data_IF_253337137833
#
_entry.id   IF_253337137833
#
_cell.length_a   1.000
_cell.length_b   1.000
_cell.length_c   1.000
_cell.angle_alpha   90.00
_cell.angle_beta   90.00
_cell.angle_gamma   90.00
#
_symmetry.space_group_name_H-M   'P 1'
#
loop_
_entity.id
_entity.type
_entity.pdbx_description
1 polymer ?
#
# COMPACT_ATOMS: atom_id res chain seq x y z
N UNK A 1 13.12 13.34 13.95
CA UNK A 1 12.10 12.82 12.12
C UNK A 1 12.76 14.02 11.21
N UNK A 2 13.11 13.28 10.43
CA UNK A 2 13.60 14.47 8.87
C UNK A 2 13.26 13.84 7.35
N UNK A 3 12.62 15.01 6.88
CA UNK A 3 11.83 14.33 5.12
C UNK A 3 13.25 14.92 4.30
N UNK A 4 13.20 13.81 3.69
CA UNK A 4 14.46 13.85 2.39
C UNK A 4 13.57 13.56 1.45
N UNK A 5 14.05 14.11 0.30
CA UNK A 5 14.01 13.62 -1.03
C UNK A 5 14.87 13.20 -1.96
N UNK A 6 14.48 11.98 -2.56
CA UNK A 6 15.93 11.35 -3.35
C UNK A 6 15.00 11.22 -4.63
N UNK A 7 16.03 10.44 -5.58
CA UNK A 7 15.64 10.12 -6.95
C UNK A 7 14.82 9.11 -6.40
N UNK A 8 14.29 8.15 -7.15
CA UNK A 8 13.15 6.58 -6.98
C UNK A 8 12.20 7.33 -7.85
N UNK A 9 11.33 5.83 -8.01
CA UNK A 9 10.30 5.71 -8.56
C UNK A 9 9.00 4.82 -7.86
N UNK A 10 8.17 4.73 -7.62
CA UNK A 10 6.87 4.07 -7.44
C UNK A 10 6.12 3.75 -8.85
N UNK A 11 5.25 2.17 -8.05
CA UNK A 11 4.64 1.99 -9.29
C UNK A 11 3.70 0.87 -8.80
N UNK A 12 2.45 1.07 -9.39
CA UNK A 12 1.05 0.01 -9.20
C UNK A 12 1.37 -1.50 -9.07
N UNK A 13 2.58 -2.10 -8.51
CA UNK A 13 2.83 -3.86 -8.42
C UNK A 13 3.04 -3.83 -7.35
N UNK A 14 2.56 -5.07 -6.82
CA UNK A 14 3.32 -5.47 -5.48
C UNK A 14 4.04 -6.57 -5.52
N UNK A 15 4.29 -7.67 -4.59
CA UNK A 15 5.01 -9.19 -4.75
C UNK A 15 4.46 -9.87 -5.45
N UNK A 16 4.42 -11.37 -6.22
CA UNK A 16 4.06 -12.10 -7.00
C UNK A 16 3.36 -13.08 -5.45
N UNK A 17 3.89 -13.25 -4.49
CA UNK A 17 4.04 -13.97 -3.13
C UNK A 17 4.00 -13.46 -2.28
N UNK A 18 3.15 -13.70 -1.19
CA UNK A 18 3.46 -13.37 0.50
C UNK A 18 4.70 -13.72 0.59
N UNK A 19 5.00 -14.90 0.49
CA UNK A 19 6.01 -15.33 0.80
C UNK A 19 7.78 -15.21 0.73
N UNK A 20 7.47 -13.68 -0.21
CA UNK A 20 8.56 -12.77 -0.45
C UNK A 20 8.52 -11.67 0.56
N UNK A 21 8.01 -11.80 1.42
CA UNK A 21 7.75 -10.64 2.51
C UNK A 21 8.79 -10.89 3.48
N UNK A 22 9.54 -9.77 4.20
CA UNK A 22 10.18 -9.79 4.82
C UNK A 22 10.50 -9.22 6.51
N UNK A 23 9.07 -8.36 6.49
CA UNK A 23 8.82 -7.54 7.59
C UNK A 23 7.19 -8.31 7.89
N UNK A 24 6.73 -8.77 8.30
CA UNK A 24 5.55 -9.57 8.63
C UNK A 24 4.66 -8.61 9.33
N UNK A 25 5.01 -7.63 10.08
CA UNK A 25 4.02 -6.25 10.68
C UNK A 25 3.76 -5.65 10.06
N UNK A 26 4.12 -5.15 9.00
CA UNK A 26 3.98 -4.01 7.54
C UNK A 26 3.80 -4.79 6.51
N UNK A 27 3.72 -5.94 6.03
CA UNK A 27 3.43 -7.46 5.19
C UNK A 27 4.31 -6.71 3.65
N UNK A 28 5.88 -6.21 4.24
CA UNK A 28 6.14 -5.18 3.28
C UNK A 28 7.64 -6.61 2.57
N UNK A 29 8.40 -6.63 1.70
CA UNK A 29 9.32 -6.96 1.29
C UNK A 29 10.44 -6.04 1.03
N UNK A 30 11.35 -5.94 1.79
CA UNK A 30 12.40 -4.79 1.87
C UNK A 30 13.84 -5.18 1.71
N UNK A 31 14.77 -4.75 0.79
CA UNK A 31 15.79 -5.23 0.08
C UNK A 31 16.47 -4.04 -0.23
N UNK A 32 17.40 -4.47 0.26
CA UNK A 32 18.89 -3.41 0.81
C UNK A 32 19.61 -3.73 0.15
N UNK A 33 20.26 -2.14 -1.16
CA UNK A 33 21.16 -2.51 -2.15
C UNK A 33 21.07 -3.47 -3.22
N UNK A 34 20.10 -3.82 -3.80
CA UNK A 34 19.51 -5.00 -4.35
C UNK A 34 20.50 -5.23 -5.85
N UNK A 35 20.35 -6.07 -6.60
CA UNK A 35 20.43 -5.80 -8.17
C UNK A 35 18.96 -6.26 -8.31
N UNK A 36 18.81 -5.50 -9.47
CA UNK A 36 17.62 -5.22 -10.23
C UNK A 36 17.30 -5.88 -11.67
N UNK A 37 16.96 -7.42 -11.77
CA UNK A 37 16.50 -7.56 -12.99
C UNK A 37 15.03 -7.09 -13.91
N UNK A 38 15.55 -6.49 -14.93
CA UNK A 38 14.42 -6.16 -15.40
C UNK A 38 14.07 -7.02 -17.36
N UNK A 39 13.11 -7.95 -16.84
CA UNK A 39 12.63 -8.78 -18.09
C UNK A 39 11.41 -8.41 -18.79
N UNK A 40 11.75 -8.07 -19.71
CA UNK A 40 10.06 -7.90 -20.98
C UNK A 40 9.69 -9.67 -21.49
N UNK A 41 9.50 -10.26 -20.83
CA UNK A 41 8.67 -11.75 -20.98
C UNK A 41 8.06 -12.23 -20.01
N UNK A 42 7.65 -13.64 -19.68
CA UNK A 42 7.33 -14.44 -19.42
C UNK A 42 8.31 -15.48 -18.60
N UNK A 43 8.50 -15.61 -17.03
CA UNK A 43 9.69 -16.25 -16.67
C UNK A 43 9.19 -17.56 -16.07
N UNK A 44 9.43 -18.84 -16.80
CA UNK A 44 8.74 -19.88 -16.43
C UNK A 44 9.36 -21.06 -15.72
N UNK A 45 10.41 -21.20 -16.39
CA UNK A 45 11.14 -22.67 -15.96
C UNK A 45 12.58 -21.66 -15.17
N UNK A 46 12.98 -22.26 -14.04
CA UNK A 46 14.14 -22.05 -13.50
C UNK A 46 15.79 -21.98 -13.92
N UNK A 47 15.84 -23.00 -15.00
CA UNK A 47 16.83 -22.81 -15.89
C UNK A 47 17.67 -21.58 -16.17
N UNK A 48 16.60 -20.71 -16.89
CA UNK A 48 16.75 -19.55 -17.37
C UNK A 48 17.42 -18.88 -16.44
N UNK A 49 17.10 -18.75 -15.46
CA UNK A 49 17.45 -17.88 -13.77
C UNK A 49 18.63 -18.47 -13.29
N UNK A 50 19.17 -19.75 -12.95
CA UNK A 50 19.86 -20.40 -12.18
C UNK A 50 21.20 -19.51 -12.40
N UNK A 51 22.01 -19.22 -13.58
CA UNK A 51 22.79 -18.44 -13.48
C UNK A 51 23.13 -17.43 -12.37
N UNK A 52 21.77 -16.04 -12.93
CA UNK A 52 21.98 -15.33 -11.92
C UNK A 52 21.77 -15.05 -10.40
N UNK A 53 20.92 -16.54 -10.04
CA UNK A 53 20.33 -16.92 -8.80
C UNK A 53 21.78 -17.00 -8.09
N UNK A 54 22.37 -18.00 -8.82
CA UNK A 54 23.70 -18.36 -8.20
C UNK A 54 24.88 -17.11 -8.05
N UNK A 55 25.25 -16.42 -9.02
CA UNK A 55 25.49 -15.22 -9.09
C UNK A 55 25.60 -14.40 -7.89
N UNK A 56 24.16 -14.05 -7.72
CA UNK A 56 23.72 -13.18 -6.93
C UNK A 56 24.36 -13.44 -5.53
N UNK A 57 23.60 -14.90 -5.45
CA UNK A 57 23.78 -15.26 -3.78
C UNK A 57 25.06 -15.52 -3.55
N UNK A 58 26.60 -15.92 -4.55
CA UNK A 58 27.58 -15.99 -3.91
C UNK A 58 28.28 -14.61 -3.30
N UNK A 59 27.24 -13.51 -3.84
CA UNK A 59 27.62 -11.63 -3.64
C UNK A 59 26.61 -11.67 -2.18
N UNK A 60 26.33 -12.74 -2.09
CA UNK A 60 25.04 -12.33 -0.47
C UNK A 60 24.56 -10.80 -0.55
N UNK A 61 24.11 -10.46 -2.20
CA UNK A 61 23.03 -9.32 -2.47
C UNK A 61 21.75 -9.75 -2.41
N UNK A 62 20.76 -8.86 -2.34
CA UNK A 62 19.37 -8.98 -2.25
C UNK A 62 18.86 -8.84 -4.12
N UNK A 63 17.99 -9.68 -4.32
CA UNK A 63 17.86 -9.48 -6.03
C UNK A 63 15.86 -9.40 -6.23
N UNK A 64 15.96 -7.96 -7.14
CA UNK A 64 14.54 -7.74 -7.51
C UNK A 64 14.35 -8.41 -8.88
N UNK A 65 13.23 -9.00 -8.90
CA UNK A 65 12.90 -9.43 -10.72
C UNK A 65 11.66 -8.68 -10.72
N UNK A 66 11.52 -7.97 -11.93
CA UNK A 66 10.60 -7.13 -12.79
C UNK A 66 10.46 -8.06 -13.95
N UNK A 67 9.15 -8.81 -14.39
CA UNK A 67 8.97 -9.57 -15.54
C UNK A 67 7.38 -9.29 -15.86
N UNK A 68 7.33 -9.49 -17.13
CA UNK A 68 5.81 -9.78 -17.30
C UNK A 68 5.13 -10.43 -16.83
N UNK A 69 5.41 -11.60 -16.13
CA UNK A 69 5.14 -12.40 -15.32
C UNK A 69 6.34 -13.50 -14.71
N UNK A 70 6.02 -13.88 -13.56
CA UNK A 70 6.79 -15.02 -13.01
C UNK A 70 6.16 -16.29 -12.08
N UNK A 71 6.07 -17.24 -12.76
CA UNK A 71 5.19 -18.52 -12.42
C UNK A 71 5.71 -19.89 -12.31
N UNK A 72 5.13 -20.64 -12.24
CA UNK A 72 5.38 -22.11 -12.46
C UNK A 72 6.80 -22.99 -11.50
N UNK A 73 7.61 -23.06 -11.97
CA UNK A 73 8.91 -23.76 -11.69
C UNK A 73 10.07 -22.57 -10.94
N UNK A 74 10.04 -21.51 -11.48
CA UNK A 74 10.58 -20.44 -11.64
C UNK A 74 10.42 -19.59 -10.01
N UNK A 75 9.13 -19.55 -10.32
CA UNK A 75 8.64 -18.96 -9.07
C UNK A 75 8.71 -19.79 -7.45
N UNK A 76 8.66 -20.95 -7.56
CA UNK A 76 8.73 -22.03 -7.01
C UNK A 76 9.91 -21.85 -6.22
N UNK A 77 11.10 -21.99 -7.31
CA UNK A 77 12.44 -21.91 -6.57
C UNK A 77 13.02 -20.76 -5.84
N UNK A 78 12.39 -19.42 -6.55
CA UNK A 78 12.60 -18.75 -5.36
C UNK A 78 12.10 -18.49 -4.45
N UNK A 79 11.26 -18.88 -4.12
CA UNK A 79 10.24 -19.10 -2.71
C UNK A 79 11.09 -19.97 -1.96
N UNK A 80 11.48 -21.31 -2.62
CA UNK A 80 12.06 -21.94 -1.66
C UNK A 80 13.86 -21.56 -0.88
N UNK A 81 14.66 -20.65 -2.22
CA UNK A 81 15.48 -20.22 -1.69
C UNK A 81 15.68 -19.54 -0.68
N UNK A 82 14.50 -18.30 -1.04
CA UNK A 82 14.28 -17.46 -0.03
C UNK A 82 14.10 -18.10 1.55
N UNK A 83 12.79 -18.78 1.52
CA UNK A 83 12.49 -19.31 2.95
C UNK A 83 13.62 -20.43 3.29
N UNK A 84 14.66 -20.75 2.93
CA UNK A 84 15.79 -21.75 2.99
C UNK A 84 16.84 -20.09 3.60
N UNK A 85 16.94 -18.94 3.35
CA UNK A 85 17.69 -18.20 3.66
C UNK A 85 19.23 -17.88 2.87
N UNK A 86 18.78 -18.28 1.46
CA UNK A 86 19.59 -18.66 0.46
C UNK A 86 20.18 -17.44 -0.05
N UNK A 87 18.53 -16.95 -0.76
CA UNK A 87 18.96 -16.02 -1.34
C UNK A 87 17.51 -14.92 -0.84
N UNK A 88 18.45 -13.83 -0.76
CA UNK A 88 17.29 -12.33 -0.52
C UNK A 88 16.50 -11.53 -1.72
N UNK A 89 15.44 -12.54 -2.02
CA UNK A 89 14.78 -11.73 -3.50
C UNK A 89 13.28 -11.49 -3.35
N UNK A 90 12.86 -10.76 -4.16
CA UNK A 90 11.61 -10.60 -4.25
C UNK A 90 11.24 -10.52 -6.18
N UNK A 91 10.02 -11.06 -6.35
CA UNK A 91 9.36 -11.59 -7.20
C UNK A 91 8.53 -10.24 -7.87
N UNK A 92 8.23 -9.41 -8.94
CA UNK A 92 7.23 -8.53 -9.11
C UNK A 92 7.03 -8.81 -10.47
N UNK A 93 5.59 -8.00 -10.46
CA UNK A 93 5.03 -8.36 -12.22
C UNK A 93 5.59 -6.62 -12.57
N UNK A 94 5.85 -6.68 -13.96
CA UNK A 94 5.91 -5.55 -14.84
C UNK A 94 4.58 -4.42 -14.60
N UNK A 95 4.68 -3.60 -14.62
CA UNK A 95 3.69 -2.46 -14.50
C UNK A 95 3.04 -2.33 -16.11
N UNK A 96 1.79 -1.90 -16.03
CA UNK A 96 1.36 -1.76 -17.35
C UNK A 96 1.66 -3.21 -18.48
N UNK A 97 0.95 -3.30 -19.74
CA UNK A 97 0.81 -4.09 -20.76
C UNK A 97 1.18 -3.93 -22.11
N UNK A 98 2.03 -4.44 -22.90
CA UNK A 98 2.33 -4.13 -24.33
C UNK A 98 3.41 -3.46 -24.54
N UNK A 99 3.49 -2.38 -25.58
CA UNK A 99 4.61 -1.45 -25.78
C UNK A 99 5.14 -0.64 -24.50
N UNK A 100 3.64 -0.28 -24.00
CA UNK A 100 3.64 0.11 -22.61
C UNK A 100 4.44 -0.36 -21.06
N UNK A 101 4.33 -1.35 -21.18
CA UNK A 101 5.00 -2.18 -20.23
C UNK A 101 6.93 -1.99 -20.56
N UNK A 102 7.09 -2.12 -22.19
CA UNK A 102 8.41 -1.90 -22.52
C UNK A 102 8.89 -0.57 -22.20
N UNK A 103 7.72 0.28 -22.38
CA UNK A 103 8.25 1.87 -22.22
C UNK A 103 9.07 2.03 -20.70
N UNK A 104 8.08 1.78 -19.28
CA UNK A 104 7.93 1.43 -17.87
C UNK A 104 9.09 0.97 -17.43
N UNK A 105 9.47 -0.22 -18.34
CA UNK A 105 10.75 -1.41 -17.84
C UNK A 105 12.24 -0.13 -18.18
N UNK A 106 12.36 0.43 -19.60
CA UNK A 106 12.80 1.25 -19.75
C UNK A 106 13.38 2.57 -19.08
N UNK A 107 12.15 3.02 -18.57
CA UNK A 107 12.41 4.06 -17.54
C UNK A 107 12.94 3.82 -15.94
N UNK A 108 12.58 2.70 -15.70
CA UNK A 108 13.26 1.98 -14.53
C UNK A 108 14.72 1.12 -14.83
N UNK A 109 15.53 1.09 -16.03
CA UNK A 109 16.41 0.88 -16.37
C UNK A 109 17.26 1.88 -16.75
N UNK A 110 16.90 3.12 -17.24
CA UNK A 110 17.56 4.13 -17.27
C UNK A 110 17.70 4.81 -15.61
N UNK A 111 16.74 4.68 -14.60
CA UNK A 111 16.61 5.28 -13.23
C UNK A 111 17.41 4.15 -12.43
N UNK A 112 17.88 3.21 -12.64
CA UNK A 112 18.56 2.23 -11.77
C UNK A 112 19.90 1.89 -12.54
N UNK A 113 20.28 2.28 -13.46
CA UNK A 113 21.98 2.24 -14.76
C UNK A 113 21.78 0.64 -14.93
N UNK A 114 20.23 0.12 -15.08
CA UNK A 114 20.38 -1.07 -15.38
C UNK A 114 20.13 -1.61 -17.30
N UNK A 115 19.56 -2.67 -17.73
CA UNK A 115 19.34 -2.46 -19.19
C UNK A 115 18.23 -3.82 -19.06
N UNK A 116 16.89 -3.46 -20.06
CA UNK A 116 15.84 -4.08 -19.85
C UNK A 116 16.13 -5.26 -20.99
N UNK A 117 16.30 -6.37 -20.32
CA UNK A 117 16.36 -8.19 -21.09
C UNK A 117 15.36 -8.43 -21.67
N UNK A 118 15.15 -8.39 -23.00
CA UNK A 118 14.35 -8.93 -24.16
C UNK A 118 14.39 -9.87 -25.17
N UNK A 119 14.07 -10.51 -25.74
CA UNK A 119 14.46 -11.68 -26.76
C UNK A 119 13.84 -10.54 -27.98
N UNK A 120 13.78 -9.77 -28.12
CA UNK A 120 13.34 -8.83 -28.98
C UNK A 120 14.54 -8.20 -29.47
N UNK A 121 15.52 -7.71 -28.35
CA UNK A 121 16.62 -6.83 -28.01
C UNK A 121 17.60 -8.17 -28.70
N UNK A 122 17.16 -9.73 -28.66
CA UNK A 122 18.52 -10.08 -28.75
C UNK A 122 19.29 -11.12 -27.21
N UNK A 123 18.42 -10.52 -26.65
CA UNK A 123 18.91 -10.69 -25.43
C UNK A 123 18.75 -11.93 -24.58
N UNK A 124 19.42 -12.54 -23.79
CA UNK A 124 18.57 -13.89 -23.38
C UNK A 124 19.03 -13.96 -21.67
N UNK A 125 18.16 -14.55 -20.53
CA UNK A 125 18.63 -14.69 -19.21
C UNK A 125 19.47 -15.51 -19.07
N UNK A 126 20.09 -16.20 -19.26
CA UNK A 126 20.80 -17.41 -19.34
C UNK A 126 22.14 -17.21 -19.99
N UNK A 127 22.10 -15.70 -20.21
CA UNK A 127 23.78 -15.05 -20.73
C UNK A 127 23.52 -13.58 -20.17
N UNK A 128 22.85 -13.42 -18.81
CA UNK A 128 22.98 -11.78 -18.36
C UNK A 128 24.34 -11.50 -17.47
N UNK A 129 24.97 -10.37 -17.50
CA UNK A 129 25.97 -9.97 -16.71
C UNK A 129 25.55 -9.02 -15.43
N UNK A 130 26.85 -9.07 -14.69
CA UNK A 130 26.29 -7.78 -13.74
C UNK A 130 26.25 -6.56 -14.25
N UNK A 131 27.19 -6.15 -15.49
CA UNK A 131 26.25 -5.09 -15.38
C UNK A 131 25.90 -4.53 -16.36
N UNK A 132 24.68 -5.74 -16.90
CA UNK A 132 23.28 -5.54 -17.28
C UNK A 132 22.37 -5.29 -16.29
N UNK A 133 22.08 -5.87 -14.71
CA UNK A 133 21.35 -5.32 -13.54
C UNK A 133 21.19 -3.60 -12.78
N UNK A 134 19.94 -3.89 -12.95
CA UNK A 134 20.24 -2.20 -12.32
C UNK A 134 20.61 -2.06 -10.70
N UNK A 135 21.13 -1.05 -10.32
CA UNK A 135 21.01 -1.28 -8.44
C UNK A 135 20.46 0.06 -8.08
N UNK A 136 19.79 0.14 -6.74
CA UNK A 136 19.16 1.04 -6.13
C UNK A 136 19.81 0.92 -4.48
N UNK A 137 19.37 2.11 -3.64
CA UNK A 137 19.87 2.22 -2.78
C UNK A 137 18.85 1.04 -1.46
N UNK A 138 17.63 1.55 -2.15
CA UNK A 138 16.58 0.37 -1.63
C UNK A 138 15.68 -0.25 -1.98
N UNK A 139 14.54 -0.96 -2.44
CA UNK A 139 13.41 -1.44 -2.65
C UNK A 139 12.18 -1.79 -1.31
N UNK A 140 11.24 -0.90 -1.60
CA UNK A 140 10.23 -1.57 -0.72
C UNK A 140 8.83 -2.12 -1.42
N UNK A 141 9.01 -3.61 -1.25
CA UNK A 141 7.62 -4.04 -2.50
C UNK A 141 6.38 -4.40 -1.13
N UNK A 142 5.50 -4.02 -1.65
CA UNK A 142 4.33 -4.04 -0.81
C UNK A 142 3.48 -4.86 -1.47
N UNK A 143 1.75 -5.45 -1.24
CA UNK A 143 1.02 -5.87 -1.50
C UNK A 143 0.64 -5.38 -3.08
N UNK A 144 0.29 -4.15 -3.52
CA UNK A 144 0.29 -3.51 -4.30
C UNK A 144 1.12 -2.49 -5.09
N UNK A 145 2.43 -2.25 -4.53
CA UNK A 145 3.13 -1.10 -4.65
C UNK A 145 4.60 -1.55 -4.82
N UNK A 146 5.38 -1.38 -5.61
CA UNK A 146 6.70 -0.99 -5.23
C UNK A 146 7.31 0.19 -5.46
N UNK A 147 8.20 0.49 -4.46
CA UNK A 147 8.70 2.06 -4.72
C UNK A 147 10.37 1.30 -4.71
N UNK A 148 11.24 2.08 -5.36
CA UNK A 148 12.19 1.88 -5.92
C UNK A 148 13.00 3.00 -5.44
N UNK A 149 14.21 3.01 -4.32
CA UNK A 149 15.15 4.58 -3.75
C UNK A 149 16.53 4.85 -4.04
N UNK A 150 16.46 6.08 -4.63
CA UNK A 150 17.95 6.33 -4.89
C UNK A 150 18.59 5.24 -6.17
N UNK A 151 18.06 5.10 -7.34
CA UNK A 151 18.48 4.32 -8.56
C UNK A 151 19.87 4.87 -8.21
N UNK A 152 20.84 4.03 -9.35
CA UNK A 152 22.23 4.43 -9.41
C UNK A 152 22.23 4.91 -11.00
N UNK A 153 21.46 5.19 -11.82
CA UNK A 153 21.31 5.21 -13.02
C UNK A 153 22.10 6.82 -13.35
N UNK A 154 22.63 7.16 -14.21
CA UNK A 154 23.06 8.57 -14.57
C UNK A 154 22.22 9.61 -14.54
N UNK A 155 22.46 10.88 -14.03
CA UNK A 155 21.52 11.97 -13.78
C UNK A 155 21.54 12.44 -15.53
N UNK A 156 22.75 11.89 -16.06
CA UNK A 156 22.06 12.67 -17.96
C UNK A 156 21.33 11.98 -18.48
N UNK A 157 21.29 10.50 -18.36
CA UNK A 157 20.68 9.77 -18.88
C UNK A 157 18.91 10.17 -18.69
N UNK A 158 19.01 10.23 -17.09
CA UNK A 158 17.76 10.13 -16.64
C UNK A 158 16.89 11.85 -17.30
N UNK A 159 17.86 13.09 -17.29
CA UNK A 159 17.56 14.05 -17.80
C UNK A 159 16.84 14.03 -19.15
N UNK A 160 17.77 12.86 -20.09
CA UNK A 160 17.62 13.09 -21.60
C UNK A 160 16.54 12.21 -21.80
N UNK A 161 15.74 11.35 -20.96
CA UNK A 161 14.82 10.79 -20.91
C UNK A 161 13.79 11.38 -20.16
N UNK A 162 13.75 12.54 -19.16
CA UNK A 162 12.54 13.21 -19.25
C UNK A 162 12.14 14.00 -19.91
N UNK A 163 13.46 14.77 -20.87
CA UNK A 163 12.99 15.41 -22.34
C UNK A 163 12.54 14.99 -22.93
N UNK A 164 12.73 13.51 -23.77
CA UNK A 164 12.50 12.40 -24.77
C UNK A 164 10.67 12.55 -24.24
N UNK A 165 10.58 12.61 -23.33
CA UNK A 165 8.62 12.15 -22.78
C UNK A 165 8.09 13.07 -22.87
N UNK A 166 8.82 14.10 -22.73
CA UNK A 166 7.61 15.83 -22.76
C UNK A 166 7.33 16.04 -24.15
N UNK A 167 8.82 15.84 -25.20
CA UNK A 167 8.58 15.55 -26.71
C UNK A 167 7.58 14.63 -27.25
N UNK A 168 7.38 13.38 -26.32
CA UNK A 168 6.49 12.43 -26.79
C UNK A 168 5.32 12.98 -26.26
N UNK A 169 5.06 13.91 -25.28
CA UNK A 169 3.73 14.41 -24.79
C UNK A 169 3.13 15.61 -25.78
N UNK A 170 4.15 16.70 -26.67
CA UNK A 170 3.63 17.30 -27.03
C UNK A 170 3.69 16.82 -29.15
N UNK A 171 3.49 15.64 -29.40
CA UNK A 171 3.41 15.07 -30.16
C UNK A 171 1.87 13.98 -30.15
N UNK A 172 1.88 13.86 -29.27
CA UNK A 172 0.62 13.09 -29.03
C UNK A 172 -0.79 13.25 -29.68
N UNK A 173 -1.63 12.43 -30.17
CA UNK A 173 -2.76 13.19 -30.78
C UNK A 173 -3.85 12.93 -29.64
N UNK A 174 -3.95 12.02 -29.34
CA UNK A 174 -5.01 11.36 -28.29
C UNK A 174 -4.59 11.99 -26.34
N UNK A 175 -5.94 12.12 -26.00
CA UNK A 175 -5.50 12.65 -24.77
C UNK A 175 -5.52 11.28 -23.84
N UNK A 176 -5.73 10.41 -24.75
CA UNK A 176 -5.33 9.22 -23.64
C UNK A 176 -3.66 8.97 -23.54
N UNK A 177 -3.24 9.18 -24.20
CA UNK A 177 -1.61 8.97 -24.77
C UNK A 177 -0.89 10.37 -23.94
N UNK A 178 -1.53 10.85 -23.90
CA UNK A 178 -1.09 12.27 -23.34
C UNK A 178 -0.87 12.00 -21.64
N UNK A 179 -2.32 11.62 -21.15
CA UNK A 179 -2.36 11.31 -19.88
C UNK A 179 -1.52 10.21 -19.18
N UNK A 180 -1.46 8.94 -20.00
CA UNK A 180 -0.21 7.69 -19.98
C UNK A 180 1.33 8.51 -20.08
N UNK A 181 1.36 9.59 -21.01
CA UNK A 181 3.21 10.28 -20.90
C UNK A 181 3.11 10.88 -19.75
N UNK A 182 2.14 11.88 -19.33
CA UNK A 182 2.07 12.78 -18.14
C UNK A 182 2.22 11.63 -16.85
N UNK A 183 1.53 10.60 -16.77
CA UNK A 183 1.83 9.24 -15.45
C UNK A 183 3.37 9.34 -15.56
N UNK A 184 3.92 8.93 -17.08
CA UNK A 184 5.36 8.24 -16.69
C UNK A 184 6.12 9.52 -16.44
N UNK A 185 6.26 10.40 -17.33
CA UNK A 185 7.12 11.60 -16.49
C UNK A 185 6.88 11.83 -14.76
N UNK A 186 5.72 12.09 -14.74
CA UNK A 186 5.43 12.42 -13.07
C UNK A 186 6.12 11.14 -12.28
N UNK A 187 5.91 10.05 -12.34
CA UNK A 187 6.86 8.98 -11.86
C UNK A 187 8.59 9.00 -11.78
N UNK A 188 8.57 9.49 -12.93
CA UNK A 188 10.09 9.81 -12.94
C UNK A 188 10.75 10.96 -12.09
N UNK A 189 10.13 11.96 -12.20
CA UNK A 189 10.13 13.18 -12.31
C UNK A 189 10.19 13.70 -10.66
N UNK A 190 9.38 13.13 -10.41
CA UNK A 190 8.94 12.97 -8.96
C UNK A 190 9.79 12.55 -7.43
N UNK A 191 10.89 12.10 -7.51
CA UNK A 191 11.28 10.84 -6.67
C UNK A 191 10.22 10.50 -5.91
N UNK A 192 11.01 9.79 -4.60
CA UNK A 192 10.56 9.46 -3.19
C UNK A 192 11.04 10.25 -2.77
N UNK A 193 10.11 10.34 -1.26
CA UNK A 193 9.74 11.16 0.11
C UNK A 193 10.05 10.32 0.64
N UNK A 194 11.23 10.47 1.73
CA UNK A 194 11.54 9.84 2.77
C UNK A 194 11.47 10.56 4.63
N UNK A 195 10.47 9.89 5.37
CA UNK A 195 10.48 9.77 6.38
C UNK A 195 11.11 9.05 7.21
N UNK A 196 12.46 9.51 7.63
CA UNK A 196 13.19 9.54 8.75
C UNK A 196 12.77 9.17 10.05
N UNK A 197 11.74 8.43 10.98
CA UNK A 197 11.48 8.79 12.29
C UNK A 197 12.08 8.03 13.25
N UNK A 198 12.86 8.54 14.12
CA UNK A 198 13.57 9.18 15.13
C UNK A 198 13.26 8.96 16.56
N UNK A 199 13.79 8.10 17.51
CA UNK A 199 13.18 8.21 18.91
C UNK A 199 14.22 8.03 19.74
N UNK A 200 14.18 7.88 21.26
CA UNK A 200 15.07 7.89 22.30
C UNK A 200 14.97 6.45 22.52
N UNK A 201 13.94 5.88 22.38
CA UNK A 201 13.89 4.55 22.45
C UNK A 201 13.05 3.81 21.29
N UNK A 202 13.58 2.18 21.22
CA UNK A 202 12.91 1.94 20.30
C UNK A 202 11.25 1.61 20.13
N UNK A 203 10.54 1.27 21.20
CA UNK A 203 9.15 1.21 21.68
C UNK A 203 8.74 2.66 20.91
N UNK A 204 9.78 4.00 21.36
CA UNK A 204 9.06 5.58 21.00
C UNK A 204 9.32 5.46 19.61
N UNK A 205 10.44 5.05 19.12
CA UNK A 205 10.68 5.26 17.61
C UNK A 205 9.79 4.49 16.78
N UNK A 206 9.22 3.04 17.53
CA UNK A 206 8.20 2.27 17.01
C UNK A 206 6.50 3.08 16.64
N UNK A 207 6.23 3.40 17.68
CA UNK A 207 5.22 4.48 17.97
C UNK A 207 4.76 5.50 17.17
N UNK A 208 5.93 6.20 16.91
CA UNK A 208 6.18 7.40 16.06
C UNK A 208 6.06 6.82 14.70
N UNK A 209 6.68 5.91 14.50
CA UNK A 209 6.69 5.23 12.87
C UNK A 209 5.28 4.84 12.44
N UNK A 210 4.35 4.15 13.76
CA UNK A 210 2.84 3.67 13.18
C UNK A 210 1.87 4.97 13.17
N UNK A 211 2.57 6.31 13.95
CA UNK A 211 1.83 7.47 14.01
C UNK A 211 1.81 8.07 12.56
N UNK A 212 3.00 8.32 11.75
CA UNK A 212 3.28 8.85 10.81
C UNK A 212 2.45 7.75 9.91
N UNK A 213 3.22 6.52 9.48
CA UNK A 213 2.54 5.53 8.72
C UNK A 213 0.77 6.18 8.63
N UNK A 214 -0.01 5.86 9.98
CA UNK A 214 -1.54 6.33 9.72
C UNK A 214 -1.53 7.28 9.42
N UNK A 215 -1.18 8.53 9.86
CA UNK A 215 -0.73 10.03 9.35
C UNK A 215 -0.41 9.71 7.51
N UNK A 216 0.22 9.48 7.09
CA UNK A 216 0.20 8.96 5.41
C UNK A 216 -0.80 8.60 4.52
N UNK A 217 -1.56 7.24 5.66
CA UNK A 217 -2.57 6.67 5.04
C UNK A 217 -3.86 7.74 4.80
N UNK A 218 -4.12 8.08 6.13
CA UNK A 218 -5.44 9.51 5.95
C UNK A 218 -5.06 10.27 5.01
N UNK A 219 -4.00 10.96 5.01
CA UNK A 219 -3.54 11.82 4.27
C UNK A 219 -3.88 11.54 2.42
N UNK A 220 -3.10 10.09 1.75
CA UNK A 220 -3.88 9.63 0.49
C UNK A 220 -5.17 9.34 0.07
N UNK A 221 -6.10 8.70 1.55
CA UNK A 221 -7.34 8.15 1.56
C UNK A 221 -7.83 10.11 1.35
N UNK A 222 -7.42 11.21 1.67
CA UNK A 222 -8.43 12.41 1.66
C UNK A 222 -8.20 12.42 0.46
N UNK A 223 -6.95 12.77 -0.34
CA UNK A 223 -6.52 12.83 -1.81
C UNK A 223 -7.33 12.25 -2.86
N UNK A 224 -8.14 10.83 -2.12
CA UNK A 224 -8.76 9.79 -2.86
C UNK A 224 -10.30 10.52 -3.65
N UNK A 225 -10.76 10.62 -1.81
CA UNK A 225 -12.21 10.94 -1.89
C UNK A 225 -12.54 12.17 -1.09
N UNK A 226 -11.58 12.81 -1.09
CA UNK A 226 -11.49 14.41 -0.28
C UNK A 226 -11.91 14.34 0.92
N UNK A 227 -12.55 15.51 1.78
CA UNK A 227 -12.22 15.58 3.75
C UNK A 227 -13.70 15.28 3.72
N UNK A 228 -14.25 15.36 5.41
CA UNK A 228 -15.75 15.70 5.56
C UNK A 228 -15.30 16.08 6.81
N UNK A 229 -16.29 16.58 7.73
CA UNK A 229 -16.41 17.12 9.15
C UNK A 229 -15.55 15.76 9.93
N UNK A 230 -14.80 15.91 10.79
CA UNK A 230 -14.39 15.05 11.64
C UNK A 230 -14.89 14.62 12.74
N UNK A 231 -14.37 13.89 13.74
CA UNK A 231 -15.31 13.16 15.29
C UNK A 231 -16.38 12.57 14.96
N UNK A 232 -16.51 12.30 14.23
CA UNK A 232 -18.23 11.38 13.60
C UNK A 232 -19.12 12.41 13.08
N UNK A 233 -18.97 14.01 12.86
CA UNK A 233 -20.03 14.48 12.58
C UNK A 233 -20.27 14.38 11.23
N UNK A 234 -19.78 13.90 9.96
CA UNK A 234 -19.95 13.38 8.81
C UNK A 234 -21.12 12.44 8.96
N UNK A 235 -21.31 11.61 9.91
CA UNK A 235 -22.36 10.21 9.99
C UNK A 235 -23.01 11.05 10.11
N UNK A 236 -23.23 11.83 11.39
CA UNK A 236 -24.32 12.66 11.74
C UNK A 236 -25.26 13.57 11.07
N UNK A 237 -24.28 14.24 9.97
CA UNK A 237 -24.59 14.66 8.93
C UNK A 237 -25.51 14.29 7.74
N UNK A 238 -24.78 12.70 7.27
CA UNK A 238 -25.61 11.68 6.94
C UNK A 238 -26.99 10.80 6.90
N UNK A 239 -26.83 11.22 8.70
CA UNK A 239 -28.35 10.81 9.24
C UNK A 239 -29.23 11.44 8.72
N UNK A 240 -29.12 12.64 9.11
CA UNK A 240 -30.25 13.64 8.98
C UNK A 240 -30.38 14.08 7.36
N UNK A 241 -29.75 13.21 6.59
CA UNK A 241 -29.84 13.69 4.89
C UNK A 241 -30.46 12.20 4.72
N UNK A 242 -30.29 10.92 5.28
CA UNK A 242 -30.76 9.89 4.30
C UNK A 242 -32.20 9.59 4.36
N UNK A 243 -32.69 9.29 3.55
CA UNK A 243 -34.39 8.95 3.76
C UNK A 243 -34.23 7.61 3.93
N UNK A 244 -34.84 7.26 4.68
CA UNK A 244 -34.79 5.15 4.76
C UNK A 244 -35.88 4.77 5.05
N UNK A 245 -36.63 5.05 3.86
CA UNK A 245 -37.78 4.60 3.34
C UNK A 245 -38.08 2.84 2.96
N UNK A 246 -38.48 1.71 3.83
CA UNK A 246 -38.37 0.71 3.22
C UNK A 246 -39.88 0.37 2.54
N UNK A 247 -40.29 -0.66 2.08
CA UNK A 247 -41.96 -1.29 1.73
C UNK A 247 -41.79 -2.19 2.98
N UNK A 248 -40.90 -2.82 3.19
CA UNK A 248 -41.23 -3.84 4.00
C UNK A 248 -40.60 -3.99 5.21
N UNK A 249 -41.67 -4.35 6.28
CA UNK A 249 -40.96 -4.03 8.00
C UNK A 249 -39.80 -4.22 8.30
N UNK A 250 -39.46 -5.09 7.51
CA UNK A 250 -38.64 -6.07 8.47
C UNK A 250 -36.76 -5.21 7.34
N UNK A 251 -37.26 -4.56 6.56
CA UNK A 251 -35.93 -3.91 5.79
C UNK A 251 -35.97 -2.56 6.46
N UNK A 252 -37.30 -2.22 6.90
CA UNK A 252 -37.18 -0.88 8.26
C UNK A 252 -36.15 -0.69 9.27
N UNK A 253 -36.63 -2.06 10.10
CA UNK A 253 -36.04 -2.95 11.08
C UNK A 253 -34.59 -2.71 10.96
N UNK A 254 -33.99 -3.39 9.93
CA UNK A 254 -32.40 -3.01 9.65
C UNK A 254 -31.77 -1.84 9.20
N UNK A 255 -32.68 -1.24 8.59
CA UNK A 255 -32.83 0.67 8.49
C UNK A 255 -32.40 1.08 9.41
N UNK A 256 -33.46 1.03 10.84
CA UNK A 256 -33.79 1.65 11.86
C UNK A 256 -32.44 1.33 12.85
N UNK A 257 -31.75 -0.05 12.89
CA UNK A 257 -30.56 -0.69 13.34
C UNK A 257 -29.26 0.40 12.94
N UNK A 258 -29.03 0.46 11.55
CA UNK A 258 -27.85 1.75 10.72
C UNK A 258 -28.20 2.79 10.98
N UNK A 259 -29.20 3.55 11.35
CA UNK A 259 -29.16 4.89 11.83
C UNK A 259 -29.30 5.42 13.15
N UNK A 260 -29.59 4.27 14.21
CA UNK A 260 -29.46 3.89 15.42
C UNK A 260 -27.65 4.18 15.38
N UNK A 261 -27.24 3.28 14.99
CA UNK A 261 -25.70 2.95 15.14
C UNK A 261 -24.46 4.03 14.39
N UNK A 262 -25.17 4.90 13.84
CA UNK A 262 -24.30 5.91 13.21
C UNK A 262 -24.13 6.99 13.88
N UNK A 263 -25.21 6.60 15.46
CA UNK A 263 -24.55 8.08 15.92
C UNK A 263 -23.65 7.58 17.53
N UNK A 264 -22.91 6.31 17.38
CA UNK A 264 -22.32 5.44 18.47
C UNK A 264 -20.81 6.05 18.33
N UNK A 265 -19.86 6.41 17.31
CA UNK A 265 -18.68 6.95 17.19
C UNK A 265 -18.89 8.37 17.76
N UNK A 266 -19.63 9.10 17.10
CA UNK A 266 -19.79 10.46 17.93
C UNK A 266 -19.92 10.71 19.90
N UNK A 267 -21.01 10.00 20.03
CA UNK A 267 -21.19 9.78 21.26
C UNK A 267 -20.24 8.97 22.09
N UNK A 268 -19.16 8.14 21.82
CA UNK A 268 -18.21 7.65 22.12
C UNK A 268 -17.22 8.74 22.05
N UNK A 269 -17.14 9.14 21.23
CA UNK A 269 -16.15 10.38 21.31
C UNK A 269 -16.43 11.39 22.75
N UNK A 270 -17.50 11.77 22.88
CA UNK A 270 -17.54 12.43 23.91
C UNK A 270 -17.29 12.04 25.50
N UNK A 271 -18.16 10.58 25.07
CA UNK A 271 -18.12 9.56 26.33
C UNK A 271 -16.03 9.37 26.93
N UNK A 272 -15.63 9.58 26.29
CA UNK A 272 -14.27 9.13 26.11
C UNK A 272 -13.32 10.35 26.70
N UNK A 273 -14.24 11.94 26.27
CA UNK A 273 -13.66 12.80 27.09
C UNK A 273 -14.25 13.08 28.62
N UNK A 274 -14.92 12.13 28.77
CA UNK A 274 -15.62 12.58 30.10
C UNK A 274 -16.87 12.92 30.04
N UNK A 275 -17.51 13.45 29.13
CA UNK A 275 -18.41 14.06 29.13
C UNK A 275 -19.93 13.05 29.01
N UNK A 276 -20.44 12.52 29.76
CA UNK A 276 -21.97 12.05 29.71
C UNK A 276 -23.11 12.54 29.25
N UNK A 277 -23.32 13.96 29.41
CA UNK A 277 -25.10 14.19 29.37
C UNK A 277 -24.68 15.07 27.72
N UNK A 278 -24.38 14.13 27.00
CA UNK A 278 -24.32 14.53 25.82
C UNK A 278 -25.59 14.73 24.64
N UNK A 279 -26.54 14.40 25.26
CA UNK A 279 -27.82 14.55 24.62
C UNK A 279 -28.14 16.03 24.01
N UNK A 280 -27.84 17.01 25.21
CA UNK A 280 -27.73 18.53 25.02
C UNK A 280 -26.98 19.23 23.63
N UNK A 281 -25.86 18.46 23.30
CA UNK A 281 -25.08 18.64 22.68
C UNK A 281 -25.33 18.03 21.28
N UNK A 282 -25.77 16.77 20.93
CA UNK A 282 -25.76 16.16 19.77
C UNK A 282 -27.87 16.71 19.17
N UNK A 283 -28.07 17.07 20.03
CA UNK A 283 -29.63 17.95 19.54
C UNK A 283 -29.04 19.51 19.15
N UNK A 284 -28.21 20.06 19.24
CA UNK A 284 -27.59 20.93 19.02
C UNK A 284 -27.18 20.77 17.13
N UNK A 285 -26.08 19.98 17.44
CA UNK A 285 -25.06 19.33 16.30
C UNK A 285 -26.03 19.23 15.13
N UNK A 286 -27.24 18.30 15.29
CA UNK A 286 -28.28 17.88 14.47
C UNK A 286 -28.84 19.50 14.07
N UNK A 287 -28.87 20.31 14.60
CA UNK A 287 -29.75 21.06 13.68
C UNK A 287 -29.18 22.57 13.28
N UNK A 288 -28.07 22.09 13.00
CA UNK A 288 -26.76 23.04 12.32
C UNK A 288 -25.75 21.96 11.38
N UNK A 289 -25.84 21.39 10.16
CA UNK A 289 -25.09 21.00 9.17
C UNK A 289 -23.17 21.70 9.25
N UNK A 290 -22.65 20.86 9.26
CA UNK A 290 -20.94 21.03 9.28
C UNK A 290 -21.25 21.56 10.93
N UNK A 291 -21.21 21.34 11.65
CA UNK A 291 -21.04 21.87 13.38
C UNK A 291 -20.74 20.65 14.20
N UNK A 292 -19.77 20.72 14.99
CA UNK A 292 -19.28 19.67 15.95
C UNK A 292 -19.27 20.19 17.19
N UNK A 293 -18.82 19.54 17.99
CA UNK A 293 -18.07 19.55 19.53
C UNK A 293 -16.66 19.51 19.42
N UNK A 294 -15.87 20.27 19.59
CA UNK A 294 -14.50 20.68 19.68
C UNK A 294 -14.27 20.03 21.37
N UNK A 295 -13.48 19.05 21.65
CA UNK A 295 -13.48 18.82 22.84
C UNK A 295 -12.49 19.55 23.92
N UNK A 296 -11.49 20.02 22.94
CA UNK A 296 -10.18 20.65 23.50
C UNK A 296 -10.44 22.09 23.96
N UNK A 297 -11.89 22.90 23.31
CA UNK A 297 -12.72 23.79 23.53
C UNK A 297 -13.60 24.22 24.40
N UNK A 298 -14.39 22.88 24.70
CA UNK A 298 -15.67 22.53 24.84
C UNK A 298 -16.76 23.43 24.34
N UNK A 299 -16.46 23.44 22.99
CA UNK A 299 -17.65 24.32 22.11
C UNK A 299 -18.20 23.91 21.16
N UNK A 300 -19.38 24.53 20.81
CA UNK A 300 -19.79 24.15 19.20
C UNK A 300 -19.23 24.83 18.49
N UNK A 301 -18.78 24.43 17.39
CA UNK A 301 -17.89 25.10 16.58
C UNK A 301 -18.50 24.47 14.59
N UNK A 302 -17.40 25.00 14.05
CA UNK A 302 -18.39 24.67 12.31
C UNK A 302 -16.61 23.44 11.94
N UNK A 303 -16.42 22.46 11.72
CA UNK A 303 -15.54 21.40 12.24
C UNK A 303 -14.24 21.07 11.29
N UNK A 304 -15.07 21.91 10.15
CA UNK A 304 -13.99 21.68 8.95
C UNK A 304 -13.17 22.66 9.24
N UNK A 305 -14.02 24.55 9.37
CA UNK A 305 -13.60 25.63 9.66
C UNK A 305 -11.72 25.67 10.68
N UNK A 306 -12.04 24.94 11.76
CA UNK A 306 -11.55 24.11 12.93
C UNK A 306 -10.48 23.43 12.58
N UNK A 307 -10.73 22.70 11.48
CA UNK A 307 -9.39 21.93 10.93
C UNK A 307 -9.35 20.83 11.35
N UNK A 308 -10.81 20.44 12.45
CA UNK A 308 -11.28 18.76 12.49
C UNK A 308 -12.24 18.14 11.55
N UNK A 309 -11.42 17.56 11.06
CA UNK A 309 -11.95 16.69 9.33
C UNK A 309 -11.55 15.06 9.65
N UNK A 310 -12.14 14.83 8.86
CA UNK A 310 -11.82 13.40 8.47
C UNK A 310 -11.47 12.88 6.99
N UNK A 311 -10.89 11.70 6.31
CA UNK A 311 -11.28 11.27 4.85
C UNK A 311 -12.42 10.79 4.83
N UNK A 312 -13.25 10.92 3.73
CA UNK A 312 -14.27 10.72 3.45
C UNK A 312 -14.36 8.84 3.03
N UNK A 313 -12.88 8.23 2.18
CA UNK A 313 -13.19 7.41 2.40
C UNK A 313 -12.73 6.54 3.49
N UNK A 314 -12.35 6.49 4.44
CA UNK A 314 -12.08 5.86 5.74
C UNK A 314 -13.48 6.10 6.53
N UNK A 315 -14.48 6.98 6.20
CA UNK A 315 -15.59 7.23 7.13
C UNK A 315 -16.58 6.42 6.71
N UNK A 316 -16.64 6.19 5.36
CA UNK A 316 -17.54 5.80 4.39
C UNK A 316 -17.20 4.33 4.49
N UNK A 317 -15.91 3.46 4.10
CA UNK A 317 -15.33 2.18 4.08
C UNK A 317 -15.85 1.15 5.38
N UNK A 318 -15.38 2.17 6.99
CA UNK A 318 -15.93 1.84 7.95
C UNK A 318 -16.94 1.50 8.48
N UNK A 319 -17.87 2.45 7.28
CA UNK A 319 -19.33 2.21 7.73
C UNK A 319 -20.20 1.18 6.82
N UNK A 320 -19.52 0.63 5.54
CA UNK A 320 -19.61 -0.48 4.71
C UNK A 320 -19.70 -2.01 5.43
N UNK A 321 -18.22 -1.52 5.65
CA UNK A 321 -17.32 -2.90 6.60
C UNK A 321 -18.58 -3.57 7.54
N UNK A 322 -18.65 -2.43 8.34
CA UNK A 322 -19.11 -2.53 9.67
C UNK A 322 -20.52 -3.12 9.47
N UNK A 323 -21.38 -2.93 8.39
CA UNK A 323 -22.56 -3.36 7.75
C UNK A 323 -22.49 -4.53 7.46
N UNK A 324 -21.51 -4.50 6.75
CA UNK A 324 -21.11 -5.89 6.14
C UNK A 324 -20.96 -7.27 7.40
N UNK A 325 -19.77 -7.15 7.85
CA UNK A 325 -19.60 -7.85 8.93
C UNK A 325 -21.37 -7.94 9.81
N UNK A 326 -21.47 -7.11 9.93
CA UNK A 326 -22.86 -7.27 11.22
C UNK A 326 -23.76 -7.80 10.23
N UNK A 327 -24.19 -8.02 9.06
CA UNK A 327 -25.12 -8.71 8.04
C UNK A 327 -24.57 -10.19 8.17
N UNK A 328 -23.29 -10.57 7.80
CA UNK A 328 -22.74 -11.88 7.70
C UNK A 328 -23.27 -12.39 9.13
N UNK A 329 -22.41 -12.14 10.14
CA UNK A 329 -23.03 -12.60 11.70
C UNK A 329 -24.36 -12.68 11.87
N UNK A 330 -25.57 -11.63 11.30
CA UNK A 330 -26.91 -11.98 11.33
C UNK A 330 -27.79 -13.44 11.41
N UNK A 331 -27.17 -13.93 9.88
CA UNK A 331 -27.08 -15.41 9.48
C UNK A 331 -26.23 -16.08 9.53
N UNK A 332 -25.46 -16.42 10.59
CA UNK A 332 -24.20 -17.10 10.99
C UNK A 332 -25.14 -17.80 12.23
N UNK A 333 -25.80 -19.09 12.11
CA UNK A 333 -25.99 -20.02 13.09
C UNK A 333 -25.32 -20.46 14.23
N UNK A 334 -23.68 -20.60 13.63
CA UNK A 334 -22.64 -21.16 14.61
C UNK A 334 -21.82 -20.67 13.67
N UNK A 335 -20.86 -20.62 15.02
CA UNK A 335 -19.16 -20.26 14.56
C UNK A 335 -18.15 -21.46 15.39
N UNK A 336 -17.31 -22.04 14.56
CA UNK A 336 -16.30 -23.07 14.93
C UNK A 336 -14.78 -22.42 14.73
N UNK A 337 -14.32 -22.54 16.21
CA UNK A 337 -13.14 -21.70 16.64
C UNK A 337 -12.30 -22.95 17.12
N UNK A 338 -10.65 -23.29 17.16
CA UNK A 338 -9.94 -23.66 17.91
C UNK A 338 -10.15 -23.08 19.34
N UNK A 339 -10.00 -24.41 19.99
CA UNK A 339 -9.85 -24.37 21.56
C UNK A 339 -8.53 -24.03 22.41
N UNK A 340 -8.28 -22.41 23.07
CA UNK A 340 -7.02 -22.22 23.21
C UNK A 340 -6.69 -22.81 24.02
N UNK A 341 -7.34 -24.03 25.29
CA UNK A 341 -7.38 -25.12 26.35
C UNK A 341 -6.03 -26.21 24.91
N UNK A 342 -7.17 -26.62 24.28
CA UNK A 342 -5.89 -27.43 23.59
C UNK A 342 -4.72 -27.19 23.15
N UNK A 343 -4.42 -26.11 23.18
CA UNK A 343 -3.05 -26.07 22.73
C UNK A 343 -1.84 -25.91 23.84
N UNK A 344 -2.56 -25.93 25.57
CA UNK A 344 -2.23 -26.18 26.46
C UNK A 344 -1.42 -27.17 27.06
N UNK A 345 -1.74 -28.42 26.75
CA UNK A 345 -1.57 -29.89 26.68
C UNK A 345 -0.69 -30.82 25.88
N UNK A 346 -0.09 -29.84 25.22
CA UNK A 346 0.74 -30.36 24.29
C UNK A 346 1.99 -30.23 25.27
N UNK A 347 2.41 -31.70 25.52
CA UNK A 347 3.76 -31.36 26.41
C UNK A 347 4.95 -31.86 25.97
N UNK A 348 5.34 -30.76 26.86
CA UNK A 348 7.18 -30.44 26.11
C UNK A 348 8.24 -32.22 25.75
N UNK A 349 7.48 -33.10 26.13
CA UNK A 349 8.49 -34.03 26.21
C UNK A 349 8.38 -34.74 24.70
N UNK A 350 7.41 -34.25 23.78
CA UNK A 350 7.21 -34.29 22.72
C UNK A 350 8.12 -34.57 21.29
N UNK A 351 9.17 -33.25 22.26
CA UNK A 351 9.68 -32.36 21.03
C UNK A 351 11.22 -32.96 21.24
N UNK A 352 11.81 -34.25 22.21
CA UNK A 352 13.22 -34.24 22.51
C UNK A 352 13.16 -35.87 21.80
N UNK A 353 12.19 -36.05 20.90
CA UNK A 353 12.57 -37.65 20.65
C UNK A 353 12.48 -38.15 19.07
N UNK A 354 13.16 -37.57 18.05
CA UNK A 354 14.02 -37.96 17.22
C UNK A 354 15.56 -36.79 16.54
#
# INVERSE_FOLDING_TARGET
TTLETVEGMQFDRGYKSPYFVTDNSTMQAQLDEPYILLYDGKINAVKELLPILEAVSQQNKALLIVAEDIDGEALAAMIVNKMRSILKCCAVKAPEFGDRRTHVLEDIAILTGGTVISKQKGLRLDKITFDQLGTSRGVTVEKDKTTIVDGNGEEDAIVERLEEIKGQIERAESNYAVESLQNRLAKMAGGVAIINVGGFTETEMKEKKDRVDDALHATRAALDEGIVSGGGVALLNAKAKAKCVCLDPDEQIGCDIVMNAIEKPFIQILKNAGIDKYHGILAKIESKEGTGYNIKTNKIVNMVKEGIIDPTKVTRTALENAVSVAGTLLVTECTVVDDPEAESEADPMSMMGM
#
